data_IF_668072767581
#
_entry.id   IF_668072767581
#
_cell.length_a   1.000
_cell.length_b   1.000
_cell.length_c   1.000
_cell.angle_alpha   90.00
_cell.angle_beta   90.00
_cell.angle_gamma   90.00
#
_symmetry.space_group_name_H-M   'P 1'
#
loop_
_entity.id
_entity.type
_entity.pdbx_description
1 polymer ?
#
# COMPACT_ATOMS: atom_id res chain seq x y z
N UNK A 1 2.55 -13.57 -17.57
CA UNK A 1 2.42 -14.60 -17.01
C UNK A 1 2.30 -13.91 -15.28
N UNK A 2 2.52 -12.44 -15.21
CA UNK A 2 2.07 -12.00 -13.79
C UNK A 2 0.66 -11.49 -14.04
N UNK A 3 0.38 -11.21 -15.21
CA UNK A 3 -1.23 -11.00 -15.45
C UNK A 3 -1.93 -11.86 -15.28
N UNK A 4 -1.77 -12.94 -15.77
CA UNK A 4 -2.81 -14.32 -15.67
C UNK A 4 -2.51 -14.70 -14.07
N UNK A 5 -1.06 -15.21 -13.25
CA UNK A 5 -0.92 -14.90 -12.01
C UNK A 5 -2.17 -14.26 -10.87
N UNK A 6 -1.89 -13.05 -11.25
CA UNK A 6 -3.33 -11.89 -10.44
C UNK A 6 -3.80 -12.38 -11.31
N UNK A 7 -5.26 -12.48 -11.97
CA UNK A 7 -6.23 -12.80 -12.23
C UNK A 7 -6.74 -14.06 -11.82
N UNK A 8 -5.96 -15.23 -11.75
CA UNK A 8 -6.22 -16.49 -10.72
C UNK A 8 -6.34 -16.23 -9.96
N UNK A 9 -5.56 -15.55 -8.56
CA UNK A 9 -5.65 -15.01 -7.36
C UNK A 9 -6.62 -14.13 -7.07
N UNK A 10 -7.06 -13.06 -8.04
CA UNK A 10 -8.40 -12.27 -7.76
C UNK A 10 -9.80 -13.33 -7.70
N UNK A 11 -9.75 -14.28 -8.89
CA UNK A 11 -11.10 -15.42 -8.52
C UNK A 11 -10.59 -15.96 -7.57
N UNK A 12 -10.22 -16.23 -7.36
CA UNK A 12 -10.01 -17.34 -5.77
C UNK A 12 -9.97 -16.42 -4.87
N UNK A 13 -9.86 -15.05 -4.17
CA UNK A 13 -10.10 -14.45 -2.90
C UNK A 13 -11.45 -13.63 -3.71
N UNK A 14 -11.91 -13.47 -4.63
CA UNK A 14 -13.02 -13.08 -4.88
C UNK A 14 -13.17 -11.41 -4.93
N UNK A 15 -11.80 -11.33 -5.72
CA UNK A 15 -11.34 -9.44 -5.46
C UNK A 15 -11.63 -9.43 -7.40
N UNK A 16 -12.13 -8.17 -7.44
CA UNK A 16 -12.35 -7.74 -9.30
C UNK A 16 -11.17 -6.87 -9.29
N UNK A 17 -10.52 -7.36 -10.18
CA UNK A 17 -8.92 -6.60 -11.02
C UNK A 17 -9.48 -6.03 -12.36
N UNK A 18 -9.49 -5.25 -12.87
CA UNK A 18 -9.28 -4.19 -14.01
C UNK A 18 -8.09 -4.14 -13.78
N UNK A 19 -7.55 -4.35 -15.10
CA UNK A 19 -5.63 -3.60 -15.26
C UNK A 19 -5.59 -2.55 -15.19
N UNK A 20 -5.20 -1.92 -14.48
CA UNK A 20 -5.22 -0.45 -15.00
C UNK A 20 -4.76 0.32 -16.31
N UNK A 21 -5.10 1.20 -16.81
CA UNK A 21 -4.63 2.02 -18.04
C UNK A 21 -2.86 2.20 -18.01
N UNK A 22 -2.96 3.24 -15.98
CA UNK A 22 -1.58 3.95 -15.87
C UNK A 22 -0.86 2.70 -14.86
N UNK A 23 0.59 2.02 -15.63
CA UNK A 23 1.16 0.83 -14.88
C UNK A 23 2.25 0.94 -15.42
N UNK A 24 3.10 1.14 -14.25
CA UNK A 24 3.00 1.46 -12.75
C UNK A 24 2.57 3.09 -12.62
N UNK A 25 1.96 2.80 -11.40
CA UNK A 25 1.34 4.25 -11.00
C UNK A 25 2.43 4.99 -9.73
N UNK A 26 2.66 6.08 -9.71
CA UNK A 26 3.73 6.40 -8.74
C UNK A 26 2.67 6.43 -7.65
N UNK A 27 2.97 6.01 -6.80
CA UNK A 27 1.53 5.51 -5.21
C UNK A 27 2.51 6.32 -3.98
N UNK A 28 3.95 7.33 -4.07
CA UNK A 28 4.42 7.66 -3.10
C UNK A 28 3.47 8.34 -2.40
N UNK A 29 2.59 9.46 -2.78
CA UNK A 29 1.60 10.47 -2.12
C UNK A 29 0.68 9.51 -1.26
N UNK A 30 -0.06 8.48 -1.77
CA UNK A 30 -0.19 7.03 -1.31
C UNK A 30 -0.02 6.57 -0.09
N UNK A 31 1.06 6.50 -0.29
CA UNK A 31 2.18 5.88 0.39
C UNK A 31 2.30 6.59 2.28
N UNK A 32 2.34 8.17 1.52
CA UNK A 32 2.77 9.04 2.73
C UNK A 32 1.38 9.00 3.54
N UNK A 33 0.43 9.06 2.59
CA UNK A 33 -1.15 9.00 3.26
C UNK A 33 -1.53 8.06 4.31
N UNK A 34 -0.66 6.29 4.00
CA UNK A 34 -0.87 5.32 4.64
C UNK A 34 -0.25 5.96 6.10
N UNK A 35 0.73 6.85 6.44
CA UNK A 35 1.48 7.16 7.84
C UNK A 35 0.16 8.08 8.44
N UNK A 36 -0.54 8.99 8.00
CA UNK A 36 -1.80 9.95 8.34
C UNK A 36 -2.89 8.56 9.58
N UNK A 37 -3.07 7.74 8.40
CA UNK A 37 -4.15 7.02 9.04
C UNK A 37 -3.38 5.64 9.88
N UNK A 38 -2.18 5.44 9.71
CA UNK A 38 -1.20 4.77 11.00
C UNK A 38 -1.75 5.66 12.49
N UNK A 39 -1.12 6.89 12.27
CA UNK A 39 -1.15 7.62 13.78
C UNK A 39 -2.26 8.16 13.69
N UNK A 40 -3.86 8.17 13.21
CA UNK A 40 -4.74 8.73 13.45
C UNK A 40 -6.04 7.84 13.73
N UNK A 41 -5.13 6.35 12.70
CA UNK A 41 -6.62 5.49 13.33
C UNK A 41 -7.12 5.46 12.21
N UNK A 42 -7.32 3.79 11.43
CA UNK A 42 -7.92 3.49 10.54
C UNK A 42 -7.91 3.26 8.96
N UNK A 43 -6.04 2.91 9.34
CA UNK A 43 -5.33 2.51 8.19
C UNK A 43 -5.64 1.40 7.51
N UNK A 44 -6.46 0.34 7.23
CA UNK A 44 -6.93 -0.58 7.16
C UNK A 44 -7.96 -0.44 6.03
N UNK A 45 -8.96 0.46 6.40
CA UNK A 45 -10.18 0.88 5.67
C UNK A 45 -9.16 1.59 4.61
N UNK A 46 -8.77 2.69 4.66
CA UNK A 46 -7.23 3.42 3.67
C UNK A 46 -7.15 2.83 2.31
N UNK A 47 -5.95 1.83 3.27
CA UNK A 47 -5.45 0.78 2.26
C UNK A 47 -6.48 0.33 1.17
N UNK A 48 -7.08 -0.26 1.45
CA UNK A 48 -8.39 -1.32 1.03
C UNK A 48 -8.79 -0.19 0.18
N UNK A 49 -9.70 0.69 0.49
CA UNK A 49 -10.08 1.70 -0.63
C UNK A 49 -9.00 2.59 -1.39
N UNK A 50 -7.71 2.61 -1.19
CA UNK A 50 -6.61 3.18 -2.16
C UNK A 50 -6.39 1.80 -2.97
N UNK A 51 -6.00 0.10 -2.58
CA UNK A 51 -5.72 -0.46 -3.77
C UNK A 51 -7.33 -0.97 -4.57
N UNK A 52 -8.70 -0.60 -3.82
CA UNK A 52 -10.28 -0.97 -4.94
C UNK A 52 -9.57 0.34 -5.58
N UNK A 53 -9.80 1.60 -5.37
CA UNK A 53 -9.86 2.58 -5.93
C UNK A 53 -8.81 2.22 -7.61
N UNK A 54 -7.48 1.72 -7.38
CA UNK A 54 -6.91 1.81 -8.37
C UNK A 54 -6.67 0.21 -9.71
N UNK A 55 -6.97 -0.96 -8.83
CA UNK A 55 -6.85 -2.11 -9.40
C UNK A 55 -8.48 -2.68 -9.82
N UNK A 56 -9.76 -1.69 -9.28
CA UNK A 56 -11.14 -2.47 -9.69
C UNK A 56 -11.56 -1.19 -10.09
N UNK A 57 -11.59 0.12 -10.07
CA UNK A 57 -12.10 0.95 -10.08
C UNK A 57 -11.28 2.07 -11.31
N UNK A 58 -10.08 1.16 -11.37
CA UNK A 58 -9.63 2.57 -12.55
C UNK A 58 -8.89 3.58 -12.51
N UNK A 59 -9.17 4.39 -11.17
CA UNK A 59 -8.42 5.28 -10.75
C UNK A 59 -7.12 5.56 -10.99
N UNK A 60 -6.48 6.97 -10.94
CA UNK A 60 -5.12 7.30 -11.05
C UNK A 60 -4.88 7.35 -9.80
N UNK A 61 -4.31 6.76 -8.59
CA UNK A 61 -3.66 7.53 -7.43
C UNK A 61 -3.11 8.46 -7.61
N UNK A 62 -2.62 8.40 -8.60
CA UNK A 62 -0.72 9.54 -8.27
C UNK A 62 -1.67 11.13 -8.45
N UNK A 63 -3.07 10.90 -8.87
CA UNK A 63 -3.89 12.50 -8.92
C UNK A 63 -3.95 12.95 -7.64
N UNK A 64 -3.68 14.03 -6.95
CA UNK A 64 -4.38 14.44 -5.93
C UNK A 64 -5.50 14.37 -5.34
N UNK A 65 -6.21 14.76 -6.38
CA UNK A 65 -7.88 15.10 -6.39
C UNK A 65 -8.51 13.72 -6.05
N UNK A 66 -8.12 12.35 -6.70
CA UNK A 66 -8.41 10.92 -6.40
C UNK A 66 -8.11 10.39 -4.68
N UNK A 67 -6.63 11.24 -4.95
CA UNK A 67 -6.23 10.33 -3.10
C UNK A 67 -7.03 11.53 -2.43
N UNK A 68 -7.29 12.71 -2.43
CA UNK A 68 -7.92 13.48 -1.14
C UNK A 68 -9.65 12.75 -1.08
N UNK A 69 -9.86 12.79 -1.97
CA UNK A 69 -11.48 11.79 -2.03
C UNK A 69 -11.37 10.85 -1.28
N UNK A 70 -10.22 9.72 -1.76
CA UNK A 70 -10.37 8.51 -0.53
C UNK A 70 -9.78 9.12 0.90
N UNK A 71 -8.85 9.94 1.25
CA UNK A 71 -8.56 10.39 2.49
C UNK A 71 -10.02 11.10 2.95
N UNK A 72 -10.57 11.62 2.35
CA UNK A 72 -11.78 12.59 2.90
C UNK A 72 -12.86 11.62 3.77
N UNK A 73 -13.32 10.14 2.87
CA UNK A 73 -14.17 9.54 2.74
C UNK A 73 -14.20 8.28 4.16
N UNK A 74 -12.52 8.55 4.98
CA UNK A 74 -12.09 8.05 5.47
C UNK A 74 -11.94 9.14 6.41
N UNK A 75 -12.42 10.10 6.87
CA UNK A 75 -12.58 11.00 7.95
C UNK A 75 -11.84 12.42 7.83
N UNK A 76 -10.51 12.00 7.05
CA UNK A 76 -9.11 13.34 6.81
C UNK A 76 -10.20 14.76 6.41
N UNK A 77 -9.86 15.73 6.80
CA UNK A 77 -9.81 17.22 6.22
C UNK A 77 -8.48 17.43 5.07
N UNK A 78 -9.24 17.71 4.25
CA UNK A 78 -8.40 17.63 2.85
C UNK A 78 -7.33 18.56 2.94
N UNK A 79 -7.10 19.79 3.72
CA UNK A 79 -5.95 20.36 3.87
C UNK A 79 -5.01 20.06 5.08
N UNK A 80 -5.68 19.36 5.75
CA UNK A 80 -4.55 18.73 6.91
C UNK A 80 -3.98 17.60 6.40
N UNK A 81 -4.63 16.84 5.67
CA UNK A 81 -3.88 15.89 4.91
C UNK A 81 -3.13 15.73 3.85
N UNK A 82 -3.36 17.15 3.29
CA UNK A 82 -2.15 18.03 1.75
C UNK A 82 -1.03 18.25 2.61
N UNK A 83 -1.42 18.95 3.84
CA UNK A 83 0.30 19.35 4.45
C UNK A 83 0.50 18.34 5.20
N UNK A 84 0.05 17.02 5.71
CA UNK A 84 0.72 15.96 6.49
C UNK A 84 1.56 15.43 5.15
N UNK A 85 0.83 14.93 4.37
CA UNK A 85 1.52 14.46 2.80
C UNK A 85 2.71 14.85 2.47
N UNK A 86 2.86 16.30 2.45
CA UNK A 86 4.02 17.31 1.98
C UNK A 86 5.09 17.59 3.16
N UNK A 87 4.79 17.17 4.71
CA UNK A 87 5.60 17.39 5.28
C UNK A 87 6.88 16.92 5.23
N UNK A 88 8.53 17.26 5.37
CA UNK A 88 9.42 16.81 4.72
C UNK A 88 9.85 15.52 6.03
N UNK A 89 9.16 16.02 7.28
CA UNK A 89 9.45 14.23 8.11
C UNK A 89 8.65 13.13 7.92
N UNK A 90 7.55 13.60 7.05
CA UNK A 90 6.57 12.26 6.44
C UNK A 90 7.30 11.91 4.96
N UNK A 91 7.74 12.78 4.68
CA UNK A 91 8.75 12.10 3.47
C UNK A 91 9.88 11.43 4.10
N UNK A 92 10.50 11.75 4.92
CA UNK A 92 11.76 11.11 5.38
C UNK A 92 11.10 9.63 5.77
N UNK A 93 10.20 9.71 6.93
CA UNK A 93 9.70 8.52 7.48
C UNK A 93 9.53 7.18 6.34
N UNK A 94 9.30 7.98 5.10
CA UNK A 94 8.87 6.83 3.90
C UNK A 94 10.22 5.95 3.23
N UNK A 95 11.42 7.09 3.38
CA UNK A 95 12.69 6.91 2.96
C UNK A 95 13.06 6.11 3.84
N UNK A 96 13.28 6.36 4.89
CA UNK A 96 13.57 5.37 6.07
C UNK A 96 13.25 4.07 6.04
N UNK A 97 11.81 4.04 5.63
CA UNK A 97 11.26 2.66 5.85
C UNK A 97 11.41 1.81 4.88
N UNK A 98 11.76 2.40 3.83
CA UNK A 98 12.21 1.74 2.85
C UNK A 98 13.92 1.02 2.62
N UNK A 99 14.73 2.30 3.27
CA UNK A 99 16.37 2.35 3.16
C UNK A 99 16.21 0.78 4.70
N UNK A 100 15.40 0.99 5.54
CA UNK A 100 15.42 -0.25 6.49
C UNK A 100 15.00 -1.52 5.89
N UNK A 101 14.23 -1.70 4.95
CA UNK A 101 13.41 -2.42 4.07
C UNK A 101 15.18 -3.54 3.59
N UNK A 102 15.71 -2.37 2.67
CA UNK A 102 17.40 -2.87 1.60
C UNK A 102 17.87 -3.50 2.73
N UNK A 103 18.24 -2.74 3.87
CA UNK A 103 19.44 -2.98 5.06
C UNK A 103 19.05 -4.22 6.04
N UNK A 104 17.87 -4.89 5.07
CA UNK A 104 17.03 -5.93 6.21
C UNK A 104 17.57 -7.14 5.51
N UNK A 105 17.68 -6.69 3.83
CA UNK A 105 17.54 -7.41 2.47
C UNK A 105 16.73 -7.72 2.59
N UNK A 106 15.26 -7.36 2.24
CA UNK A 106 14.23 -6.92 1.55
C UNK A 106 14.53 -6.50 0.25
N UNK A 107 13.81 -7.22 -1.19
CA UNK A 107 14.40 -6.71 -2.50
C UNK A 107 12.82 -6.32 -3.17
N UNK A 108 11.64 -6.77 -2.53
CA UNK A 108 10.22 -6.33 -2.74
C UNK A 108 8.70 -6.51 -2.36
N UNK A 109 7.51 -6.96 -2.51
CA UNK A 109 6.20 -6.63 -1.78
C UNK A 109 5.46 -7.87 -2.09
N UNK A 110 5.22 -8.40 -1.03
CA UNK A 110 4.92 -8.29 0.19
C UNK A 110 6.24 -8.71 0.53
N UNK A 111 6.75 -8.04 1.64
CA UNK A 111 7.90 -8.71 2.41
C UNK A 111 7.52 -8.81 4.36
N UNK A 112 7.45 -9.95 5.18
CA UNK A 112 7.98 -10.26 6.28
C UNK A 112 8.95 -10.65 6.84
N UNK A 113 8.61 -10.19 7.99
CA UNK A 113 10.10 -10.08 9.35
C UNK A 113 9.32 -11.08 10.45
N UNK A 114 9.43 -11.96 10.33
CA UNK A 114 9.36 -12.79 11.74
C UNK A 114 10.62 -12.62 12.47
N UNK A 115 10.66 -11.60 13.94
CA UNK A 115 11.54 -11.21 14.66
C UNK A 115 12.26 -10.37 13.91
N UNK A 116 14.06 -10.39 14.31
CA UNK A 116 14.39 -10.01 13.48
C UNK A 116 15.36 -10.01 12.37
N UNK A 117 15.09 -10.87 12.06
CA UNK A 117 15.87 -11.91 10.72
C UNK A 117 15.45 -12.79 10.01
N UNK A 118 14.04 -13.37 9.99
CA UNK A 118 13.61 -14.26 9.55
C UNK A 118 12.66 -14.26 8.47
N UNK A 119 13.01 -13.88 7.28
CA UNK A 119 12.45 -13.08 6.26
C UNK A 119 11.55 -13.87 5.32
N UNK A 120 10.39 -13.38 5.14
CA UNK A 120 9.61 -14.10 3.97
C UNK A 120 9.26 -13.35 2.97
N UNK A 121 9.23 -13.50 1.81
CA UNK A 121 8.92 -13.02 0.64
C UNK A 121 7.82 -13.38 -0.27
N UNK A 122 6.76 -12.80 -0.78
CA UNK A 122 5.22 -13.16 -1.42
C UNK A 122 4.05 -13.25 -0.78
N UNK A 123 3.39 -13.33 -1.11
CA UNK A 123 1.83 -13.15 -0.81
C UNK A 123 1.43 -14.96 -0.13
N UNK A 124 2.38 -15.90 -0.76
CA UNK A 124 2.17 -16.99 -0.92
C UNK A 124 2.83 -18.20 -0.04
N UNK A 125 4.03 -16.88 0.97
CA UNK A 125 4.47 -18.06 2.40
C UNK A 125 3.78 -17.08 3.78
N UNK A 126 2.29 -16.79 3.33
CA UNK A 126 1.53 -16.40 4.76
C UNK A 126 1.59 -17.55 5.23
N UNK A 127 1.38 -19.40 5.11
CA UNK A 127 1.04 -20.20 5.61
C UNK A 127 2.22 -20.74 6.50
N UNK A 128 3.30 -20.66 5.78
CA UNK A 128 4.90 -20.75 6.42
C UNK A 128 4.81 -19.72 7.07
N UNK A 129 4.76 -18.38 7.73
CA UNK A 129 4.66 -17.20 8.54
C UNK A 129 4.02 -17.76 9.80
N UNK A 130 2.57 -18.66 9.55
CA UNK A 130 1.70 -18.71 10.26
C UNK A 130 2.45 -20.03 11.37
N UNK A 131 2.86 -20.93 11.02
CA UNK A 131 3.51 -22.23 11.07
C UNK A 131 4.51 -21.81 12.26
N UNK A 132 5.32 -20.53 12.28
CA UNK A 132 6.13 -20.31 12.93
C UNK A 132 5.68 -19.06 14.23
N UNK A 133 4.00 -18.78 14.05
CA UNK A 133 3.53 -18.05 15.16
C UNK A 133 3.19 -18.90 15.94
#
# INVERSE_FOLDING_TARGET
YSQKDMHDWSIQRGIKINWPKIFPVNSVMAMRGAFYFIDEGGIENYLRSVFKSYWTDGKDISIKENLFQIAESHGAIKEIFENFIENQKIKDRLTENTQELMDRGGFGSPTFFIDQHDMYFGNDRLQLIEEKL
#
